data_IF_347858667001
#
_entry.id   IF_347858667001
#
_cell.length_a   1.000
_cell.length_b   1.000
_cell.length_c   1.000
_cell.angle_alpha   90.00
_cell.angle_beta   90.00
_cell.angle_gamma   90.00
#
_symmetry.space_group_name_H-M   'P 1'
#
loop_
_entity.id
_entity.type
_entity.pdbx_description
1 polymer ?
#
# COMPACT_ATOMS: atom_id res chain seq x y z
N UNK A 1 -40.68 34.54 29.58
CA UNK A 1 -40.99 32.70 29.11
C UNK A 1 -39.94 32.39 28.85
N UNK A 2 -39.61 31.69 30.13
CA UNK A 2 -38.41 30.54 30.32
C UNK A 2 -38.14 29.56 29.67
N UNK A 3 -37.45 29.22 28.47
CA UNK A 3 -36.89 28.32 27.70
C UNK A 3 -36.74 26.62 28.38
N UNK A 4 -37.47 25.76 28.08
CA UNK A 4 -37.59 24.85 29.04
C UNK A 4 -36.10 24.01 28.58
N UNK A 5 -35.38 24.01 28.92
CA UNK A 5 -34.12 23.42 28.91
C UNK A 5 -34.66 21.51 29.03
N UNK A 6 -34.55 20.90 27.45
CA UNK A 6 -34.59 19.42 27.12
C UNK A 6 -33.72 18.67 28.05
N UNK A 7 -33.94 17.97 28.80
CA UNK A 7 -33.37 16.97 29.73
C UNK A 7 -33.26 15.76 29.14
N UNK A 8 -33.75 15.29 27.61
CA UNK A 8 -33.47 14.47 27.38
C UNK A 8 -32.53 14.56 26.07
N UNK A 9 -31.26 14.00 26.70
CA UNK A 9 -29.95 14.16 26.22
C UNK A 9 -30.60 12.61 24.74
N UNK A 10 -30.00 12.93 23.98
CA UNK A 10 -30.43 11.87 22.77
C UNK A 10 -31.10 9.87 22.95
N UNK A 11 -31.17 9.42 23.08
CA UNK A 11 -31.99 8.17 23.44
C UNK A 11 -30.74 7.62 22.90
N UNK A 12 -30.33 6.23 23.93
CA UNK A 12 -29.37 5.41 23.66
C UNK A 12 -29.58 5.11 22.21
N UNK A 13 -30.56 4.71 21.47
CA UNK A 13 -30.34 4.09 20.45
C UNK A 13 -30.09 5.15 19.40
N UNK A 14 -30.66 6.29 19.41
CA UNK A 14 -29.40 6.87 18.29
C UNK A 14 -28.28 7.35 18.60
N UNK A 15 -27.35 7.11 19.95
CA UNK A 15 -25.77 6.91 19.17
C UNK A 15 -25.61 5.49 18.75
N UNK A 16 -26.32 4.37 18.92
CA UNK A 16 -25.82 3.42 18.18
C UNK A 16 -26.15 3.54 17.09
N UNK A 17 -27.25 4.02 16.44
CA UNK A 17 -27.84 4.38 14.72
C UNK A 17 -26.39 5.18 14.46
N UNK A 18 -26.22 5.99 14.97
CA UNK A 18 -25.24 7.18 14.56
C UNK A 18 -24.00 6.48 13.88
N UNK A 19 -23.37 5.43 15.32
CA UNK A 19 -21.78 4.89 15.49
C UNK A 19 -22.27 3.22 14.04
N UNK A 20 -23.47 3.38 13.91
CA UNK A 20 -23.71 1.94 12.86
C UNK A 20 -23.69 3.13 11.83
N UNK A 21 -24.23 3.83 11.73
CA UNK A 21 -24.02 4.26 10.18
C UNK A 21 -22.28 5.41 10.13
N UNK A 22 -21.59 6.09 10.92
CA UNK A 22 -20.56 6.23 10.67
C UNK A 22 -19.47 4.95 10.36
N UNK A 23 -19.90 3.65 10.92
CA UNK A 23 -18.69 2.30 10.89
C UNK A 23 -19.26 1.89 9.02
N UNK A 24 -20.59 1.74 8.70
CA UNK A 24 -21.06 1.62 7.38
C UNK A 24 -20.33 2.75 6.76
N UNK A 25 -20.32 3.90 6.52
CA UNK A 25 -19.67 4.97 5.83
C UNK A 25 -18.43 4.92 5.61
N UNK A 26 -17.68 4.61 6.56
CA UNK A 26 -16.20 4.09 6.57
C UNK A 26 -16.02 2.59 6.01
N UNK A 27 -16.20 1.68 5.91
CA UNK A 27 -15.89 0.68 5.48
C UNK A 27 -16.78 0.70 3.91
N UNK A 28 -17.91 1.42 3.42
CA UNK A 28 -17.97 1.66 1.70
C UNK A 28 -17.30 2.22 1.37
N UNK A 29 -16.30 3.23 2.02
CA UNK A 29 -15.39 4.10 1.15
C UNK A 29 -13.88 2.86 1.08
N UNK A 30 -13.81 2.57 2.18
CA UNK A 30 -12.80 1.50 1.92
C UNK A 30 -12.84 0.22 1.05
N UNK A 31 -14.10 -0.21 1.09
CA UNK A 31 -14.51 -1.21 -0.05
C UNK A 31 -14.55 -0.82 -1.28
N UNK A 32 -14.90 0.48 -1.81
CA UNK A 32 -14.60 1.07 -2.99
C UNK A 32 -13.84 1.37 -3.57
N UNK A 33 -12.55 1.64 -2.13
CA UNK A 33 -10.99 2.29 -2.69
C UNK A 33 -10.19 0.56 -2.93
N UNK A 34 -10.48 0.17 -2.01
CA UNK A 34 -9.75 -1.69 -2.07
C UNK A 34 -10.19 -1.88 -3.78
N UNK A 35 -11.78 -1.91 -3.61
CA UNK A 35 -11.64 -2.57 -5.24
C UNK A 35 -11.57 -1.71 -6.44
N UNK A 36 -11.23 -0.62 -6.56
CA UNK A 36 -10.78 0.28 -7.36
C UNK A 36 -9.05 -0.15 -7.74
N UNK A 37 -8.05 -0.28 -6.66
CA UNK A 37 -7.08 -0.49 -6.66
C UNK A 37 -6.66 -2.06 -6.54
N UNK A 38 -7.96 -2.89 -6.56
CA UNK A 38 -7.25 -4.32 -7.01
C UNK A 38 -7.89 -4.58 -8.77
N UNK A 39 -8.88 -3.66 -9.16
CA UNK A 39 -9.04 -3.29 -10.46
C UNK A 39 -7.90 -2.70 -11.15
N UNK A 40 -7.35 -1.73 -10.69
CA UNK A 40 -6.37 -1.45 -11.54
C UNK A 40 -5.03 -2.24 -11.48
N UNK A 41 -4.92 -3.11 -10.43
CA UNK A 41 -3.69 -3.91 -10.68
C UNK A 41 -4.12 -5.27 -11.00
N UNK A 42 -5.20 -5.43 -11.39
CA UNK A 42 -5.43 -6.54 -12.39
C UNK A 42 -4.94 -6.34 -13.99
N UNK A 43 -5.53 -4.95 -13.99
CA UNK A 43 -5.36 -4.22 -15.11
C UNK A 43 -3.55 -4.63 -15.87
N UNK A 44 -2.93 -3.79 -14.91
CA UNK A 44 -1.72 -3.84 -15.06
C UNK A 44 -1.27 -5.22 -14.94
N UNK A 45 -1.44 -6.02 -14.09
CA UNK A 45 -0.88 -7.37 -14.45
C UNK A 45 -1.24 -7.90 -15.57
N UNK A 46 -2.24 -7.75 -16.31
CA UNK A 46 -2.61 -8.32 -17.55
C UNK A 46 -1.75 -7.77 -18.55
N UNK A 47 -1.26 -6.38 -18.74
CA UNK A 47 -0.43 -5.99 -19.46
C UNK A 47 0.94 -6.38 -19.08
N UNK A 48 1.33 -7.24 -17.95
CA UNK A 48 2.47 -7.38 -17.69
C UNK A 48 3.74 -7.71 -18.91
N UNK A 49 3.33 -8.63 -19.37
CA UNK A 49 4.03 -9.13 -20.48
C UNK A 49 4.66 -8.03 -22.03
N UNK A 50 4.14 -7.17 -22.10
CA UNK A 50 3.66 -5.74 -23.39
C UNK A 50 4.99 -5.05 -23.11
N UNK A 51 5.69 -4.64 -23.72
CA UNK A 51 6.83 -3.64 -23.82
C UNK A 51 6.08 -2.22 -23.19
N UNK A 52 5.19 -1.72 -23.22
CA UNK A 52 4.44 -0.45 -22.33
C UNK A 52 4.44 -0.83 -20.70
N UNK A 53 4.90 -1.97 -20.18
CA UNK A 53 4.44 -2.00 -18.83
C UNK A 53 5.69 -1.59 -18.10
N UNK A 54 5.46 -0.88 -16.54
CA UNK A 54 6.14 -0.22 -15.90
C UNK A 54 5.99 -0.64 -14.80
N UNK A 55 7.20 -1.62 -14.01
CA UNK A 55 7.13 -2.42 -12.52
C UNK A 55 6.77 -1.04 -11.47
N UNK A 56 7.50 -0.02 -11.49
CA UNK A 56 7.45 1.48 -10.60
C UNK A 56 5.86 1.55 -10.38
N UNK A 57 5.12 1.90 -11.23
CA UNK A 57 3.61 2.16 -11.47
C UNK A 57 2.87 0.95 -10.83
N UNK A 58 3.35 -0.44 -11.23
CA UNK A 58 2.78 -1.77 -10.52
C UNK A 58 2.74 -1.62 -8.85
N UNK A 59 4.06 -1.34 -8.74
CA UNK A 59 4.82 -1.48 -6.95
C UNK A 59 3.90 -0.46 -6.17
N UNK A 60 4.01 0.87 -6.95
CA UNK A 60 3.16 1.71 -6.17
C UNK A 60 1.90 1.32 -5.93
N UNK A 61 0.66 1.11 -6.98
CA UNK A 61 -0.56 0.69 -6.80
C UNK A 61 -0.54 -0.66 -6.11
N UNK A 62 -0.13 -1.93 -6.12
CA UNK A 62 0.29 -2.74 -5.11
C UNK A 62 0.78 -2.70 -3.62
N UNK A 63 1.61 -1.76 -3.42
CA UNK A 63 1.90 -0.98 -2.15
C UNK A 63 0.77 -0.12 -1.43
N UNK A 64 0.03 0.66 -2.03
CA UNK A 64 -0.77 1.70 -1.79
C UNK A 64 -2.27 0.28 -1.08
N UNK A 65 -2.34 -0.56 -1.66
CA UNK A 65 -3.28 -1.49 -1.63
C UNK A 65 -2.62 -2.48 -0.20
N UNK A 66 -1.79 -2.83 -0.12
CA UNK A 66 -1.33 -3.23 0.94
C UNK A 66 -1.23 -2.45 2.20
N UNK A 67 -1.05 -1.24 1.60
CA UNK A 67 -1.20 0.04 3.22
C UNK A 67 -2.56 0.31 3.19
N UNK A 68 -3.61 -0.02 3.02
CA UNK A 68 -4.70 0.27 2.98
C UNK A 68 -5.29 -0.55 3.89
N UNK A 69 -4.69 -2.52 3.66
CA UNK A 69 -5.03 -3.55 4.53
C UNK A 69 -4.27 -3.63 5.72
N UNK A 70 -2.90 -2.34 5.42
CA UNK A 70 -2.41 -2.26 7.36
C UNK A 70 -3.11 -1.60 7.95
N UNK A 71 -3.34 -0.33 7.42
CA UNK A 71 -4.22 0.71 8.49
C UNK A 71 -5.54 0.56 8.83
N UNK A 72 -6.07 -1.04 8.06
CA UNK A 72 -7.72 -1.68 8.09
C UNK A 72 -7.37 -2.65 9.59
N UNK A 73 -5.91 -3.24 9.81
CA UNK A 73 -5.95 -4.24 10.35
C UNK A 73 -5.70 -5.85 9.83
N UNK A 74 -5.64 -5.91 8.76
CA UNK A 74 -6.01 -6.65 7.52
C UNK A 74 -4.70 -7.20 7.21
N UNK A 75 -3.94 -7.99 8.59
CA UNK A 75 -1.74 -8.02 8.34
C UNK A 75 -1.74 -8.91 7.11
N UNK A 76 -3.18 -10.08 7.42
CA UNK A 76 -2.34 -11.36 6.16
C UNK A 76 -3.09 -10.97 5.10
N UNK A 77 -3.67 -10.15 4.74
CA UNK A 77 -4.04 -9.49 3.11
C UNK A 77 -2.92 -8.63 2.81
N UNK A 78 -2.59 -7.76 3.76
CA UNK A 78 -1.24 -6.91 3.47
C UNK A 78 0.10 -8.03 2.86
N UNK A 79 0.40 -8.51 4.01
CA UNK A 79 1.22 -9.36 3.58
C UNK A 79 1.19 -10.11 2.39
N UNK A 80 -0.03 -10.82 1.92
CA UNK A 80 0.15 -11.73 0.91
C UNK A 80 0.26 -10.74 -0.59
N UNK A 81 -0.29 -9.02 -0.56
CA UNK A 81 0.09 -8.31 -1.44
C UNK A 81 1.66 -7.83 -1.60
N UNK A 82 2.33 -8.19 -0.55
CA UNK A 82 3.89 -7.54 -0.47
C UNK A 82 5.01 -9.10 -1.35
N UNK A 83 4.17 -10.24 -0.79
CA UNK A 83 4.56 -11.36 -1.14
C UNK A 83 4.30 -11.88 -2.93
N UNK A 84 3.37 -11.30 -2.90
CA UNK A 84 2.98 -11.56 -4.42
C UNK A 84 3.73 -9.99 -5.55
N UNK A 85 4.02 -9.02 -4.64
CA UNK A 85 4.66 -8.14 -5.43
C UNK A 85 6.43 -8.74 -5.59
N UNK A 86 6.60 -9.07 -4.51
CA UNK A 86 7.87 -9.96 -5.03
C UNK A 86 8.48 -10.98 -5.56
N UNK A 87 7.35 -11.52 -5.65
CA UNK A 87 7.13 -12.37 -6.95
C UNK A 87 7.24 -11.90 -8.33
N UNK A 88 6.23 -10.77 -8.15
CA UNK A 88 6.13 -10.24 -9.43
C UNK A 88 7.47 -9.60 -9.79
N UNK A 89 8.33 -9.06 -8.90
CA UNK A 89 9.89 -8.54 -9.27
C UNK A 89 10.49 -9.63 -9.73
N UNK A 90 10.57 -11.02 -9.12
CA UNK A 90 11.59 -11.49 -9.61
C UNK A 90 11.50 -12.05 -10.89
N UNK A 91 9.86 -12.23 -11.60
CA UNK A 91 10.07 -12.85 -12.92
C UNK A 91 10.06 -11.64 -13.38
N UNK A 92 10.09 -10.91 -13.70
CA UNK A 92 10.49 -9.36 -14.19
C UNK A 92 12.00 -8.83 -15.01
N UNK A 93 12.29 -9.00 -13.41
CA UNK A 93 14.01 -9.00 -13.46
C UNK A 93 14.65 -9.71 -14.34
N UNK A 94 14.29 -11.46 -14.41
CA UNK A 94 14.74 -11.97 -15.24
C UNK A 94 14.54 -11.71 -16.76
N UNK A 95 13.71 -11.10 -17.56
CA UNK A 95 14.11 -10.35 -18.68
C UNK A 95 15.50 -9.71 -19.10
N UNK A 96 16.19 -9.89 -20.35
CA UNK A 96 17.03 -9.68 -20.32
C UNK A 96 17.37 -8.40 -21.15
N UNK A 97 18.29 -6.80 -20.84
CA UNK A 97 18.15 -6.28 -21.57
C UNK A 97 17.88 -4.73 -21.03
N UNK A 98 17.99 -4.95 -19.60
CA UNK A 98 18.24 -3.50 -18.74
C UNK A 98 18.81 -3.18 -17.76
N UNK A 99 19.98 -2.31 -18.24
CA UNK A 99 20.92 -2.28 -17.37
C UNK A 99 20.02 -2.06 -15.82
N UNK A 100 20.82 -2.26 -14.52
CA UNK A 100 20.25 -2.54 -13.43
C UNK A 100 21.27 -1.53 -12.37
N UNK A 101 20.84 -0.80 -11.69
CA UNK A 101 21.58 -0.47 -10.86
C UNK A 101 21.14 -0.76 -9.46
N UNK A 102 21.97 -1.36 -8.58
CA UNK A 102 21.61 -2.46 -7.79
C UNK A 102 20.99 -1.74 -6.17
N UNK A 103 21.48 -0.59 -6.22
CA UNK A 103 21.14 0.08 -5.19
C UNK A 103 21.87 2.18 -5.15
N UNK A 104 21.26 2.63 -4.62
CA UNK A 104 22.16 4.32 -5.09
C UNK A 104 23.34 4.30 -4.07
N UNK A 105 24.10 5.71 -4.15
CA UNK A 105 25.06 5.87 -3.76
C UNK A 105 24.93 7.21 -2.89
N UNK A 106 23.64 7.96 -2.30
CA UNK A 106 23.41 8.58 -1.79
C UNK A 106 24.17 8.47 -0.76
N UNK A 107 24.03 9.78 0.35
CA UNK A 107 24.76 9.40 2.06
C UNK A 107 23.66 8.63 2.65
N UNK A 108 23.60 7.35 2.80
CA UNK A 108 22.99 6.53 3.59
C UNK A 108 22.39 5.72 3.43
N UNK A 109 22.77 4.82 2.14
CA UNK A 109 22.84 4.22 0.97
C UNK A 109 23.89 2.76 1.87
N UNK A 110 24.78 3.20 2.18
CA UNK A 110 25.74 2.14 2.47
C UNK A 110 24.98 1.39 4.62
N UNK A 111 23.98 1.76 4.71
CA UNK A 111 23.43 1.55 5.80
C UNK A 111 21.58 0.29 5.45
N UNK A 112 21.72 -0.71 5.80
CA UNK A 112 20.93 -1.41 6.26
C UNK A 112 19.76 -1.14 6.84
N UNK A 113 18.90 -0.88 5.97
CA UNK A 113 16.96 -0.22 6.87
C UNK A 113 16.49 -1.29 6.76
N UNK A 114 16.80 -2.48 7.12
CA UNK A 114 15.95 -4.21 6.90
C UNK A 114 14.77 -3.60 8.17
N UNK A 115 14.50 -2.90 9.36
CA UNK A 115 13.40 -2.97 10.08
C UNK A 115 12.41 -1.65 9.80
N UNK A 116 13.09 -0.50 8.86
CA UNK A 116 12.82 0.74 9.01
C UNK A 116 11.84 0.97 7.24
N UNK A 117 10.99 0.69 7.58
CA UNK A 117 9.98 0.85 5.58
C UNK A 117 10.21 2.59 5.37
N UNK A 118 10.13 3.27 6.47
CA UNK A 118 9.90 4.61 6.59
C UNK A 118 11.66 5.32 6.22
N UNK A 119 12.65 4.46 5.96
CA UNK A 119 14.02 4.94 5.87
C UNK A 119 14.20 5.99 4.28
N UNK A 120 13.95 5.47 3.43
CA UNK A 120 13.43 6.32 2.22
C UNK A 120 12.05 6.01 1.31
N UNK A 121 11.52 7.28 1.20
CA UNK A 121 10.23 7.73 0.52
C UNK A 121 10.02 6.88 -0.54
N UNK A 122 9.16 5.89 -0.54
CA UNK A 122 8.77 5.50 -1.64
C UNK A 122 8.96 6.06 -3.34
N UNK A 123 8.81 7.14 -3.50
CA UNK A 123 9.43 8.40 -4.43
C UNK A 123 10.82 7.88 -4.60
N UNK A 124 12.01 7.96 -3.87
CA UNK A 124 13.16 7.78 -3.80
C UNK A 124 13.30 6.17 -4.88
N UNK A 125 12.53 4.86 -4.14
CA UNK A 125 12.63 3.80 -4.67
C UNK A 125 12.33 3.79 -6.16
N UNK A 126 11.39 4.23 -6.65
CA UNK A 126 10.95 3.93 -8.21
C UNK A 126 11.54 5.43 -9.03
N UNK A 127 12.49 6.35 -8.72
CA UNK A 127 12.41 7.41 -8.89
C UNK A 127 13.19 7.65 -10.58
N UNK A 128 12.71 8.46 -11.29
CA UNK A 128 12.84 8.36 -12.51
C UNK A 128 12.88 7.37 -14.03
N UNK A 129 12.29 6.24 -13.69
CA UNK A 129 12.15 5.30 -13.85
C UNK A 129 13.41 3.74 -13.61
N UNK A 130 14.03 4.50 -12.36
CA UNK A 130 15.60 3.71 -12.52
C UNK A 130 15.02 3.38 -11.57
N UNK A 131 14.91 1.86 -11.28
CA UNK A 131 14.44 1.24 -10.45
C UNK A 131 15.96 0.54 -9.35
N UNK A 132 15.69 0.96 -7.90
CA UNK A 132 16.62 0.51 -6.70
C UNK A 132 16.25 -0.81 -6.10
N UNK A 133 16.79 -1.68 -6.79
CA UNK A 133 16.68 -3.22 -6.15
C UNK A 133 17.50 -3.20 -4.69
N UNK A 134 18.06 -2.77 -4.23
CA UNK A 134 18.32 -2.63 -2.90
C UNK A 134 17.53 -2.59 -1.91
N UNK A 135 17.02 -0.86 -2.23
CA UNK A 135 16.18 -0.41 -1.10
C UNK A 135 14.86 -0.82 -1.21
N UNK A 136 14.42 -1.27 -2.49
CA UNK A 136 13.25 -1.77 -2.52
C UNK A 136 12.80 -3.58 -1.99
N UNK A 137 14.09 -4.38 -2.13
CA UNK A 137 14.10 -5.35 -1.16
C UNK A 137 13.72 -5.35 0.14
N UNK A 138 14.93 -3.83 0.93
CA UNK A 138 14.76 -3.72 1.82
C UNK A 138 13.08 -3.15 2.49
N UNK A 139 12.98 -2.44 2.08
CA UNK A 139 11.33 -2.17 2.21
C UNK A 139 10.47 -3.37 1.83
N UNK A 140 10.66 -4.35 1.17
CA UNK A 140 9.17 -5.22 1.20
C UNK A 140 9.86 -6.21 2.41
N UNK A 141 10.80 -6.34 2.73
CA UNK A 141 11.51 -7.29 3.59
C UNK A 141 11.15 -6.19 4.86
N UNK A 142 10.91 -5.30 5.23
CA UNK A 142 10.78 -4.50 6.03
C UNK A 142 8.79 -4.78 6.61
N UNK A 143 8.38 -4.21 5.73
CA UNK A 143 7.22 -4.47 5.60
C UNK A 143 6.42 -6.01 5.72
N UNK A 144 7.27 -6.53 5.24
CA UNK A 144 6.72 -8.38 5.35
C UNK A 144 7.02 -8.79 7.39
N UNK A 145 8.11 -8.21 7.60
CA UNK A 145 8.76 -8.48 9.21
C UNK A 145 7.70 -7.41 9.95
N UNK A 146 6.72 -7.11 9.67
CA UNK A 146 6.07 -6.03 10.89
C UNK A 146 4.80 -7.30 11.06
N UNK A 147 4.50 -8.06 10.45
CA UNK A 147 2.99 -8.57 10.03
C UNK A 147 3.60 -9.85 11.41
#
# INVERSE_FOLDING_TARGET
RCCKFDLHGPDDEFWDDFDSKMVDCIRNTLDKRVQFYEEENRRLSEQRFTPIWNFCNFFILKESLAFMFEVTNLHEDSLREYDELELCYSESVNLPGKPREFGGLDTGDDQAALLNPGFKALTQIVQDDVFREFEFRQYIFACQAKV
#
